data_IF_979704550309
#
_entry.id   IF_979704550309
#
_cell.length_a   1.000
_cell.length_b   1.000
_cell.length_c   1.000
_cell.angle_alpha   90.00
_cell.angle_beta   90.00
_cell.angle_gamma   90.00
#
_symmetry.space_group_name_H-M   'P 1'
#
loop_
_entity.id
_entity.type
_entity.pdbx_description
1 polymer ?
#
# COMPACT_ATOMS: atom_id res chain seq x y z
N UNK A 1 -13.12 19.38 33.87
CA UNK A 1 -12.11 17.95 33.45
C UNK A 1 -13.09 16.80 32.96
N UNK A 2 -12.79 16.16 32.01
CA UNK A 2 -13.26 15.01 31.41
C UNK A 2 -12.63 13.64 32.16
N UNK A 3 -13.44 12.93 32.66
CA UNK A 3 -13.41 11.69 33.18
C UNK A 3 -12.73 10.72 32.71
N UNK A 4 -11.46 10.43 32.85
CA UNK A 4 -10.90 9.34 31.67
C UNK A 4 -10.96 7.78 32.35
N UNK A 5 -12.31 7.30 31.08
CA UNK A 5 -12.62 5.48 31.31
C UNK A 5 -11.36 5.21 31.05
N UNK A 6 -11.52 3.89 31.40
CA UNK A 6 -9.90 3.08 31.12
C UNK A 6 -10.86 1.16 31.49
N UNK A 7 -10.94 0.84 30.33
CA UNK A 7 -11.28 -0.49 29.58
C UNK A 7 -9.79 -1.24 30.32
N UNK A 8 -9.72 -2.75 31.60
CA UNK A 8 -9.10 -3.73 31.79
C UNK A 8 -9.99 -4.51 30.94
N UNK A 9 -8.64 -5.63 30.18
CA UNK A 9 -8.62 -6.74 29.44
C UNK A 9 -7.52 -7.43 30.34
N UNK A 10 -8.47 -8.78 31.12
CA UNK A 10 -7.28 -9.49 32.00
C UNK A 10 -7.74 -10.68 31.69
N UNK A 11 -9.12 -11.17 30.83
CA UNK A 11 -8.58 -12.62 30.49
C UNK A 11 -8.65 -12.52 29.16
N UNK A 12 -7.70 -13.92 28.36
CA UNK A 12 -7.52 -14.25 27.12
C UNK A 12 -9.20 -15.13 26.60
N UNK A 13 -9.26 -14.49 25.65
CA UNK A 13 -10.40 -14.97 24.31
C UNK A 13 -9.80 -15.65 22.88
N UNK A 14 -10.15 -16.73 22.67
CA UNK A 14 -10.19 -16.79 21.21
C UNK A 14 -10.53 -16.17 19.99
N UNK A 15 -9.81 -15.48 19.02
CA UNK A 15 -9.77 -14.31 17.93
C UNK A 15 -11.26 -15.23 17.68
N UNK A 16 -12.53 -13.93 17.44
CA UNK A 16 -13.34 -13.86 16.72
C UNK A 16 -13.52 -14.19 15.38
N UNK A 17 -14.86 -15.02 14.87
CA UNK A 17 -14.70 -15.38 13.36
C UNK A 17 -14.59 -14.03 12.32
N UNK A 18 -15.01 -12.59 12.80
CA UNK A 18 -14.31 -11.32 12.65
C UNK A 18 -12.72 -11.13 12.01
N UNK A 19 -12.10 -11.34 12.81
CA UNK A 19 -11.26 -11.32 13.15
C UNK A 19 -10.01 -11.99 12.41
N UNK A 20 -10.68 -13.70 12.23
CA UNK A 20 -9.77 -14.16 11.21
C UNK A 20 -10.17 -14.37 9.47
N UNK A 21 -11.55 -13.38 9.79
CA UNK A 21 -11.84 -13.22 8.31
C UNK A 21 -10.92 -12.18 7.73
N UNK A 22 -10.93 -11.03 8.64
CA UNK A 22 -9.83 -9.42 8.45
C UNK A 22 -8.65 -9.98 7.62
N UNK A 23 -8.50 -11.26 8.88
CA UNK A 23 -6.61 -11.62 8.37
C UNK A 23 -7.01 -11.98 6.73
N UNK A 24 -7.77 -12.93 6.89
CA UNK A 24 -7.75 -13.68 5.42
C UNK A 24 -8.06 -12.81 4.11
N UNK A 25 -8.76 -11.62 4.48
CA UNK A 25 -8.99 -10.82 3.49
C UNK A 25 -7.77 -9.88 3.39
N UNK A 26 -6.88 -9.47 4.13
CA UNK A 26 -5.68 -8.92 4.45
C UNK A 26 -5.01 -9.55 3.17
N UNK A 27 -4.44 -10.90 3.65
CA UNK A 27 -3.74 -11.85 2.82
C UNK A 27 -4.08 -12.18 1.42
N UNK A 28 -5.24 -12.00 1.35
CA UNK A 28 -5.61 -12.10 -0.36
C UNK A 28 -5.86 -10.80 -0.98
N UNK A 29 -5.89 -9.52 -0.05
CA UNK A 29 -5.34 -8.34 -0.95
C UNK A 29 -3.84 -8.07 -1.24
N UNK A 30 -2.83 -7.98 -0.38
CA UNK A 30 -1.55 -8.59 -0.46
C UNK A 30 -1.76 -9.47 -1.50
N UNK A 31 -1.71 -10.36 -1.49
CA UNK A 31 -1.48 -11.44 -2.95
C UNK A 31 -1.94 -10.74 -4.35
N UNK A 32 -3.30 -10.07 -4.19
CA UNK A 32 -3.59 -9.36 -5.87
C UNK A 32 -2.56 -7.91 -5.54
N UNK A 33 -2.23 -7.32 -4.60
CA UNK A 33 -0.95 -6.39 -4.82
C UNK A 33 0.13 -6.75 -5.73
N UNK A 34 0.49 -7.56 -4.96
CA UNK A 34 1.71 -8.54 -5.68
C UNK A 34 1.73 -8.47 -7.11
N UNK A 35 0.57 -9.42 -7.12
CA UNK A 35 0.37 -9.63 -8.73
C UNK A 35 0.11 -8.25 -9.42
N UNK A 36 -0.27 -7.22 -8.94
CA UNK A 36 -0.86 -5.78 -9.60
C UNK A 36 0.73 -5.46 -9.83
N UNK A 37 1.91 -5.30 -8.69
CA UNK A 37 2.82 -4.75 -8.94
C UNK A 37 3.97 -5.86 -10.09
N UNK A 38 4.34 -6.56 -9.85
CA UNK A 38 4.68 -7.47 -11.01
C UNK A 38 4.26 -7.62 -12.41
N UNK A 39 2.70 -6.80 -12.44
CA UNK A 39 2.57 -6.65 -13.82
C UNK A 39 2.40 -5.35 -14.61
N UNK A 40 2.63 -4.21 -13.49
CA UNK A 40 2.76 -2.95 -13.55
C UNK A 40 3.75 -2.09 -13.28
N UNK A 41 5.12 -2.68 -12.56
CA UNK A 41 5.83 -1.99 -12.12
C UNK A 41 7.41 -2.79 -12.82
N UNK A 42 8.46 -1.91 -13.11
CA UNK A 42 9.77 -3.13 -13.55
C UNK A 42 10.49 -2.73 -12.11
N UNK A 43 11.65 -3.17 -12.32
CA UNK A 43 12.49 -3.68 -11.16
C UNK A 43 13.25 -2.70 -10.76
N UNK A 44 13.22 -1.26 -11.06
CA UNK A 44 13.35 0.17 -10.23
C UNK A 44 12.51 0.81 -10.06
N UNK A 45 11.04 0.00 -9.47
CA UNK A 45 9.82 0.48 -9.19
C UNK A 45 9.39 1.83 -10.01
N UNK A 46 9.35 1.58 -11.32
CA UNK A 46 8.90 2.60 -12.72
C UNK A 46 7.38 2.11 -12.98
N UNK A 47 6.17 2.91 -13.04
CA UNK A 47 5.42 2.51 -13.52
C UNK A 47 5.71 2.45 -15.18
N UNK A 48 4.89 1.09 -15.65
CA UNK A 48 4.92 1.23 -16.96
C UNK A 48 4.13 1.49 -17.53
N UNK A 49 4.05 3.09 -17.65
CA UNK A 49 2.74 3.87 -18.50
C UNK A 49 3.25 4.69 -19.32
N UNK A 50 3.08 6.17 -19.75
CA UNK A 50 3.76 6.72 -20.74
C UNK A 50 4.06 7.70 -19.55
N UNK A 51 5.60 8.38 -19.35
CA UNK A 51 6.10 9.34 -17.99
C UNK A 51 5.96 10.57 -18.80
N UNK A 52 4.72 11.27 -18.67
CA UNK A 52 4.93 12.55 -19.18
C UNK A 52 4.09 13.58 -18.41
N UNK A 53 5.36 14.90 -18.02
CA UNK A 53 4.56 16.03 -17.30
C UNK A 53 3.02 16.13 -17.73
N UNK A 54 2.16 16.09 -17.42
CA UNK A 54 0.37 16.61 -17.77
C UNK A 54 -0.17 15.17 -18.30
N UNK A 55 0.40 14.33 -18.77
CA UNK A 55 -0.48 13.09 -18.88
C UNK A 55 -0.70 12.28 -17.53
N UNK A 56 -1.89 11.34 -18.10
CA UNK A 56 -2.25 10.63 -16.66
C UNK A 56 -3.15 11.43 -15.73
N UNK A 57 -3.81 12.62 -16.48
CA UNK A 57 -4.24 13.83 -15.38
C UNK A 57 -2.81 14.76 -14.67
N UNK A 58 -1.73 13.71 -14.41
CA UNK A 58 -1.16 14.47 -13.78
C UNK A 58 0.16 13.07 -13.11
N UNK A 59 0.98 13.78 -13.15
CA UNK A 59 2.53 12.71 -12.70
C UNK A 59 1.57 11.87 -11.31
N UNK A 60 1.16 12.41 -10.32
CA UNK A 60 0.32 11.96 -8.98
C UNK A 60 -0.30 10.68 -9.50
N UNK A 61 -1.67 10.49 -10.44
CA UNK A 61 -2.17 9.69 -11.04
C UNK A 61 -1.15 8.02 -10.84
N UNK A 62 -0.40 8.50 -11.64
CA UNK A 62 0.69 7.21 -11.75
C UNK A 62 1.45 6.16 -10.39
N UNK A 63 1.31 7.54 -9.15
CA UNK A 63 2.04 6.90 -7.85
C UNK A 63 0.76 6.73 -7.07
N UNK A 64 -0.36 7.41 -6.95
CA UNK A 64 -1.61 6.80 -6.19
C UNK A 64 -2.15 5.35 -6.66
N UNK A 65 -2.09 4.32 -7.56
CA UNK A 65 -1.87 3.79 -8.22
C UNK A 65 -1.75 2.32 -6.56
N UNK A 66 -1.06 3.07 -5.40
CA UNK A 66 -0.13 2.49 -4.54
C UNK A 66 -1.15 3.24 -2.79
N UNK A 67 -1.95 4.18 -3.36
CA UNK A 67 -2.23 5.59 -1.92
C UNK A 67 -3.08 4.33 -0.79
N UNK A 68 -3.53 3.41 -0.87
CA UNK A 68 -4.18 2.40 0.40
C UNK A 68 -2.93 1.34 0.74
N UNK A 69 -2.23 1.50 0.33
CA UNK A 69 -1.16 -0.27 0.38
C UNK A 69 -0.26 0.52 1.75
N UNK A 70 0.13 1.64 1.82
CA UNK A 70 0.89 1.65 3.78
C UNK A 70 -0.44 1.71 4.72
N UNK A 71 -1.91 1.70 4.57
CA UNK A 71 -2.95 1.72 5.31
C UNK A 71 -2.59 0.16 5.58
N UNK A 72 -3.05 -0.42 4.45
CA UNK A 72 -3.10 -1.88 4.69
C UNK A 72 -2.06 -2.19 5.60
N UNK A 73 -0.62 -2.33 5.15
CA UNK A 73 0.31 -2.36 6.10
C UNK A 73 0.35 -2.14 7.48
N UNK A 74 0.02 -0.62 8.26
CA UNK A 74 -0.56 -0.32 9.19
C UNK A 74 -1.57 -1.19 9.63
N UNK A 75 -2.61 -1.30 9.31
CA UNK A 75 -3.39 -2.25 9.96
C UNK A 75 -2.83 -3.77 9.95
N UNK A 76 -1.58 -4.15 9.64
CA UNK A 76 -1.32 -5.24 9.89
C UNK A 76 -0.85 -6.24 8.66
N UNK A 77 -1.12 -6.03 7.89
CA UNK A 77 -0.87 -6.43 6.64
C UNK A 77 0.63 -6.92 6.35
N UNK A 78 1.00 -7.48 5.33
CA UNK A 78 2.41 -8.57 5.24
C UNK A 78 3.79 -6.99 4.95
N UNK A 79 4.55 -7.12 5.34
CA UNK A 79 5.82 -6.04 5.24
C UNK A 79 6.41 -5.91 3.51
N UNK A 80 6.22 -7.08 2.36
CA UNK A 80 6.25 -6.62 1.11
C UNK A 80 5.50 -5.17 0.64
N UNK A 81 3.93 -5.27 0.66
CA UNK A 81 3.64 -3.81 1.09
C UNK A 81 4.44 -2.76 1.11
N UNK A 82 4.85 -2.69 2.08
CA UNK A 82 5.86 -1.56 2.42
C UNK A 82 6.70 -1.53 1.61
N UNK A 83 7.30 -2.53 1.46
CA UNK A 83 8.92 -2.54 0.58
C UNK A 83 8.45 -1.88 -0.93
N UNK A 84 7.36 -2.34 -1.44
CA UNK A 84 6.97 -2.24 -2.78
C UNK A 84 6.62 -0.65 -2.87
N UNK A 85 6.03 -0.21 -1.93
CA UNK A 85 5.67 1.23 -1.82
C UNK A 85 6.95 2.40 -1.80
N UNK A 86 7.53 1.64 -0.66
CA UNK A 86 9.12 2.32 -0.98
C UNK A 86 9.98 2.28 -2.33
N UNK A 87 10.02 1.46 -3.09
CA UNK A 87 10.30 0.89 -4.58
C UNK A 87 9.93 1.86 -5.49
N UNK A 88 8.37 2.14 -5.15
CA UNK A 88 7.53 2.89 -6.23
C UNK A 88 7.76 3.69 -6.04
N UNK A 89 8.05 4.54 -4.95
CA UNK A 89 8.50 5.70 -4.71
C UNK A 89 9.46 6.53 -5.07
N UNK A 90 10.52 5.51 -4.81
CA UNK A 90 12.14 6.07 -5.38
C UNK A 90 11.95 6.05 -6.79
N UNK A 91 11.19 5.14 -7.40
CA UNK A 91 11.36 4.98 -8.99
C UNK A 91 10.35 6.05 -9.61
N UNK A 92 9.17 6.39 -8.98
CA UNK A 92 8.37 7.47 -9.65
C UNK A 92 8.80 8.78 -9.45
N UNK A 93 9.40 8.78 -8.27
CA UNK A 93 10.48 10.37 -8.58
C UNK A 93 11.25 10.55 -9.41
N UNK A 94 12.45 9.38 -9.49
CA UNK A 94 12.88 9.06 -10.70
C UNK A 94 12.52 8.84 -12.19
N UNK A 95 11.49 8.11 -12.37
CA UNK A 95 11.15 8.13 -13.54
C UNK A 95 10.87 9.76 -14.03
N UNK A 96 9.95 10.28 -12.76
CA UNK A 96 9.70 11.90 -13.71
C UNK A 96 10.49 12.91 -13.56
N UNK A 97 11.65 12.46 -12.60
CA UNK A 97 12.99 13.40 -13.24
C UNK A 97 13.49 13.10 -14.31
N UNK A 98 13.57 12.04 -15.05
CA UNK A 98 14.09 11.62 -16.26
C UNK A 98 12.90 12.13 -17.27
N UNK A 99 11.80 12.25 -16.99
CA UNK A 99 10.46 12.25 -18.12
C UNK A 99 11.51 13.64 -18.50
N UNK A 100 11.16 14.38 -19.83
CA UNK A 100 11.66 14.94 -20.90
C UNK A 100 10.06 15.70 -21.65
N UNK A 101 9.67 16.94 -20.88
CA UNK A 101 8.39 17.46 -21.74
C UNK A 101 8.56 17.21 -23.15
#
# INVERSE_FOLDING_TARGET
MLSRTTIDISSPMPPPPWACMERALMTSVTDACIAFYRKYFDERGYLLCVPRWGGDDGPDDAIENLTDWPILYALGGEEILLDMCKQAQDGHIRQYTEAKT
#
